data_IF_364752927883
#
_entry.id   IF_364752927883
#
_cell.length_a   1.000
_cell.length_b   1.000
_cell.length_c   1.000
_cell.angle_alpha   90.00
_cell.angle_beta   90.00
_cell.angle_gamma   90.00
#
_symmetry.space_group_name_H-M   'P 1'
#
loop_
_entity.id
_entity.type
_entity.pdbx_description
1 polymer ?
#
# COMPACT_ATOMS: atom_id res chain seq x y z
N UNK A 1 -9.26 -12.90 5.41
CA UNK A 1 -8.30 -13.20 4.48
C UNK A 1 -7.42 -12.14 4.15
N UNK A 2 -5.90 -12.18 3.58
CA UNK A 2 -5.66 -11.23 3.96
C UNK A 2 -5.82 -10.55 2.07
N UNK A 3 -5.15 -9.18 1.62
CA UNK A 3 -5.87 -8.97 0.38
C UNK A 3 -4.43 -9.16 -0.38
N UNK A 4 -3.38 -9.31 0.03
CA UNK A 4 -2.16 -9.80 -0.73
C UNK A 4 -2.32 -11.95 -1.30
N UNK A 5 -2.86 -12.45 -0.22
CA UNK A 5 -3.28 -13.95 -0.66
C UNK A 5 -4.21 -13.77 -2.16
N UNK A 6 -5.41 -12.93 -1.89
CA UNK A 6 -6.22 -12.58 -2.68
C UNK A 6 -5.79 -12.16 -4.03
N UNK A 7 -5.26 -11.54 -4.22
CA UNK A 7 -3.98 -11.14 -5.49
C UNK A 7 -3.44 -12.10 -6.13
N UNK A 8 -2.70 -12.79 -5.16
CA UNK A 8 -2.07 -14.43 -5.71
C UNK A 8 -2.71 -14.65 -6.16
N UNK A 9 -3.95 -14.94 -5.75
CA UNK A 9 -4.90 -16.24 -6.17
C UNK A 9 -5.38 -15.75 -6.99
N UNK A 10 -5.94 -14.53 -7.37
CA UNK A 10 -6.25 -13.93 -8.76
C UNK A 10 -5.63 -14.12 -10.13
N UNK A 11 -4.56 -14.10 -9.36
CA UNK A 11 -3.17 -14.46 -10.54
C UNK A 11 -2.86 -15.98 -11.01
N UNK A 12 -3.39 -16.88 -9.61
CA UNK A 12 -3.03 -18.43 -10.19
C UNK A 12 -1.85 -18.44 -9.82
N UNK A 13 -1.45 -17.86 -8.60
CA UNK A 13 0.48 -18.40 -8.27
C UNK A 13 0.10 -18.63 -6.97
N UNK A 14 1.06 -19.99 -6.82
CA UNK A 14 1.21 -20.36 -5.12
C UNK A 14 2.33 -19.42 -4.77
N UNK A 15 2.04 -19.62 -3.08
CA UNK A 15 2.97 -19.07 -2.26
C UNK A 15 4.76 -18.99 -2.41
N UNK A 16 4.71 -20.03 -2.93
CA UNK A 16 6.45 -20.07 -3.55
C UNK A 16 6.35 -19.79 -4.97
N UNK A 17 5.67 -19.85 -6.01
CA UNK A 17 5.65 -19.18 -7.32
C UNK A 17 6.14 -17.60 -7.29
N UNK A 18 5.10 -16.86 -5.87
CA UNK A 18 5.32 -15.38 -5.55
C UNK A 18 6.36 -15.22 -5.55
N UNK A 19 7.02 -15.89 -4.39
CA UNK A 19 8.35 -15.75 -3.49
C UNK A 19 9.59 -15.78 -4.84
N UNK A 20 9.40 -16.94 -5.22
CA UNK A 20 10.43 -17.04 -6.53
C UNK A 20 10.39 -15.52 -7.56
N UNK A 21 9.06 -15.66 -7.99
CA UNK A 21 9.46 -14.41 -9.04
C UNK A 21 9.45 -12.91 -8.45
N UNK A 22 9.31 -12.82 -6.93
CA UNK A 22 9.29 -11.42 -6.53
C UNK A 22 10.90 -11.64 -5.81
N UNK A 23 11.60 -12.62 -5.68
CA UNK A 23 12.83 -12.20 -5.07
C UNK A 23 13.01 -12.43 -3.75
N UNK A 24 11.79 -12.87 -2.89
CA UNK A 24 11.82 -13.10 -1.64
C UNK A 24 11.24 -15.05 -0.62
N UNK A 25 11.69 -15.28 0.29
CA UNK A 25 11.67 -16.31 0.83
C UNK A 25 9.94 -16.52 0.86
N UNK A 26 9.73 -17.95 0.75
CA UNK A 26 8.53 -18.29 1.09
C UNK A 26 7.97 -17.99 2.29
N UNK A 27 8.62 -17.87 3.09
CA UNK A 27 8.45 -17.90 4.97
C UNK A 27 7.66 -16.04 4.84
N UNK A 28 9.12 -15.37 4.04
CA UNK A 28 8.16 -13.76 4.35
C UNK A 28 6.87 -13.68 3.53
N UNK A 29 6.20 -14.09 2.52
CA UNK A 29 5.12 -14.48 1.98
C UNK A 29 4.37 -15.14 2.91
N UNK A 30 4.36 -16.08 3.48
CA UNK A 30 3.52 -16.91 4.18
C UNK A 30 3.22 -16.02 5.80
N UNK A 31 4.17 -15.12 6.08
CA UNK A 31 3.96 -14.59 7.16
C UNK A 31 3.20 -12.84 6.78
N UNK A 32 3.35 -12.45 5.28
CA UNK A 32 2.66 -11.47 5.03
C UNK A 32 1.38 -11.90 4.79
N UNK A 33 0.94 -12.99 4.09
CA UNK A 33 -0.30 -13.20 4.06
C UNK A 33 -1.12 -13.79 5.37
N UNK A 34 -0.14 -13.50 6.50
CA UNK A 34 -0.85 -14.33 7.74
C UNK A 34 -1.03 -13.06 8.61
N UNK A 35 0.00 -11.89 8.69
CA UNK A 35 0.21 -11.00 9.40
C UNK A 35 -0.28 -9.89 8.75
N UNK A 36 0.02 -9.47 7.43
CA UNK A 36 0.51 -8.18 7.01
C UNK A 36 1.67 -7.42 7.15
N UNK A 37 2.41 -7.64 8.46
CA UNK A 37 3.75 -7.43 8.77
C UNK A 37 4.95 -7.41 8.38
N UNK A 38 6.04 -7.08 8.46
CA UNK A 38 7.71 -7.41 8.51
C UNK A 38 7.92 -7.38 7.29
N UNK A 39 7.80 -6.66 6.38
CA UNK A 39 7.88 -6.11 5.09
C UNK A 39 8.64 -4.80 4.95
N UNK A 40 9.57 -4.49 4.15
CA UNK A 40 9.79 -3.47 3.77
C UNK A 40 9.34 -2.76 2.62
N UNK A 41 8.88 -1.37 2.50
CA UNK A 41 8.10 -1.06 1.33
C UNK A 41 8.63 -1.51 -0.11
N UNK A 42 9.77 -1.07 -0.42
CA UNK A 42 10.58 -2.28 -1.54
C UNK A 42 9.97 -3.81 -1.80
N UNK A 43 10.03 -4.56 -0.54
CA UNK A 43 9.35 -5.77 -0.40
C UNK A 43 8.12 -5.86 -1.34
N UNK A 44 7.27 -4.86 -1.02
CA UNK A 44 5.91 -4.94 -1.43
C UNK A 44 6.14 -4.27 -2.72
N UNK A 45 6.60 -3.22 -3.60
CA UNK A 45 6.51 -3.29 -4.59
C UNK A 45 6.82 -4.08 -5.26
N UNK A 46 7.86 -5.06 -4.78
CA UNK A 46 8.25 -6.33 -5.82
C UNK A 46 7.28 -7.03 -6.01
N UNK A 47 6.83 -7.76 -4.91
CA UNK A 47 5.48 -8.45 -4.66
C UNK A 47 4.33 -7.54 -5.53
N UNK A 48 4.19 -6.33 -5.48
CA UNK A 48 3.00 -5.52 -6.04
C UNK A 48 3.26 -6.27 -8.04
N UNK A 49 4.69 -5.62 -8.29
CA UNK A 49 5.26 -5.61 -9.49
C UNK A 49 4.92 -7.10 -9.67
N UNK A 50 4.91 -8.18 -9.33
CA UNK A 50 4.83 -9.73 -10.15
C UNK A 50 2.90 -9.75 -10.47
N UNK A 51 2.12 -8.96 -9.31
CA UNK A 51 1.14 -9.60 -8.82
C UNK A 51 0.31 -8.15 -9.64
N UNK A 52 0.66 -7.55 -10.54
CA UNK A 52 0.25 -6.83 -12.03
C UNK A 52 -0.89 -5.20 -11.00
N UNK A 53 -0.50 -4.97 -9.74
CA UNK A 53 -0.82 -4.22 -8.91
C UNK A 53 -0.50 -3.25 -8.49
N UNK A 54 -1.00 -2.12 -7.55
CA UNK A 54 -0.14 -1.38 -6.23
C UNK A 54 0.10 -1.80 -5.40
N UNK A 55 1.09 -1.13 -4.87
CA UNK A 55 1.75 -1.48 -3.09
C UNK A 55 0.41 -1.72 -2.24
N UNK A 56 -0.68 -1.02 -2.41
CA UNK A 56 -1.87 -0.07 -1.87
C UNK A 56 -2.90 -1.57 -1.64
N UNK A 57 -2.66 -1.71 -3.36
CA UNK A 57 -3.80 -3.13 -3.22
C UNK A 57 -3.46 -4.32 -2.42
N UNK A 58 -2.40 -4.59 -2.11
CA UNK A 58 -1.64 -5.71 -1.30
C UNK A 58 -1.02 -5.85 0.21
N UNK A 59 -0.85 -4.40 0.60
CA UNK A 59 -0.20 -4.14 1.80
C UNK A 59 -1.28 -4.35 2.80
N UNK A 60 -2.57 -4.34 2.69
CA UNK A 60 -3.60 -4.06 3.79
C UNK A 60 -3.39 -2.29 4.02
N UNK A 61 -4.29 -1.83 4.25
CA UNK A 61 -4.80 -0.62 4.79
C UNK A 61 -3.30 -0.16 5.67
N UNK A 62 -2.56 0.86 4.92
CA UNK A 62 -1.07 1.34 6.13
C UNK A 62 -2.52 1.96 7.26
N UNK A 63 -2.08 1.80 8.16
CA UNK A 63 -2.37 2.59 9.60
C UNK A 63 -2.28 3.92 9.25
N UNK A 64 -2.74 4.95 8.07
CA UNK A 64 -1.87 6.34 7.78
C UNK A 64 -3.40 6.83 7.42
N UNK A 65 -4.25 7.71 8.50
CA UNK A 65 -5.21 9.06 8.38
C UNK A 65 -6.24 8.70 8.93
N UNK A 66 -6.73 8.08 10.31
CA UNK A 66 -7.81 8.42 11.26
C UNK A 66 -7.78 9.27 11.68
N UNK A 67 -6.39 10.43 11.60
CA UNK A 67 -6.63 11.82 13.00
C UNK A 67 -7.22 13.01 11.90
N UNK A 68 -7.16 12.92 10.59
CA UNK A 68 -7.92 13.75 9.94
C UNK A 68 -9.41 13.56 9.37
N UNK A 69 -9.73 12.04 8.94
CA UNK A 69 -10.84 12.22 8.92
C UNK A 69 -12.26 13.02 9.72
N UNK A 70 -11.34 12.28 11.22
CA UNK A 70 -12.52 12.86 12.26
C UNK A 70 -12.39 14.44 12.71
N UNK A 71 -11.86 15.00 12.28
CA UNK A 71 -11.69 16.89 12.42
C UNK A 71 -12.31 17.45 11.03
N UNK A 72 -12.10 16.51 9.88
CA UNK A 72 -12.51 17.24 8.35
C UNK A 72 -13.91 18.27 8.53
N UNK A 73 -15.01 17.15 9.58
CA UNK A 73 -16.65 17.85 9.53
C UNK A 73 -16.61 18.86 10.61
N UNK A 74 -15.58 19.90 11.31
CA UNK A 74 -15.25 20.73 12.12
C UNK A 74 -15.15 21.89 11.45
N UNK A 75 -14.29 21.44 9.88
CA UNK A 75 -13.45 22.44 9.26
C UNK A 75 -14.24 23.83 8.66
N UNK A 76 -13.92 25.04 8.83
CA UNK A 76 -14.44 25.75 7.46
C UNK A 76 -14.51 25.65 6.05
N UNK A 77 -15.21 26.31 5.34
CA UNK A 77 -14.85 26.21 3.68
C UNK A 77 -13.15 26.44 3.84
N UNK A 78 -12.68 27.87 4.36
CA UNK A 78 -11.18 28.12 4.24
C UNK A 78 -10.15 27.57 4.82
N UNK A 79 -10.44 26.78 5.73
CA UNK A 79 -9.72 25.84 6.48
C UNK A 79 -9.61 24.50 5.52
N UNK A 80 -10.51 24.45 4.99
CA UNK A 80 -10.68 23.13 3.77
C UNK A 80 -9.82 23.65 2.57
N UNK A 81 -10.24 24.59 1.93
CA UNK A 81 -9.20 25.46 0.60
C UNK A 81 -7.56 25.58 1.16
N UNK A 82 -7.26 26.27 2.81
CA UNK A 82 -5.61 26.00 2.79
C UNK A 82 -5.30 24.27 2.88
N UNK A 83 -6.14 23.27 3.54
CA UNK A 83 -5.44 22.06 3.80
C UNK A 83 -5.66 21.47 2.33
N UNK A 84 -5.94 21.86 1.71
CA UNK A 84 -6.42 21.41 -0.19
C UNK A 84 -5.10 21.99 -0.52
N UNK A 85 -4.99 23.04 -0.22
CA UNK A 85 -3.65 23.89 -1.03
C UNK A 85 -2.26 23.49 -0.97
N UNK A 86 -2.28 23.09 0.60
CA UNK A 86 -0.90 22.19 1.00
C UNK A 86 -0.63 20.86 0.29
N UNK A 87 -1.90 19.97 0.40
CA UNK A 87 -2.35 18.66 -0.08
C UNK A 87 -1.73 18.64 -1.97
N UNK A 88 -2.18 19.38 -2.26
CA UNK A 88 -1.89 19.45 -3.84
C UNK A 88 -0.37 19.76 -3.85
N UNK A 89 0.21 20.76 -2.88
CA UNK A 89 1.73 20.92 -2.82
C UNK A 89 2.39 20.01 -2.71
N UNK A 90 2.18 18.61 -1.62
CA UNK A 90 2.89 18.09 -1.54
C UNK A 90 2.69 16.59 -2.76
N UNK A 91 1.72 16.61 -3.34
CA UNK A 91 1.49 15.66 -4.32
C UNK A 91 2.47 15.78 -5.78
N UNK A 92 2.75 17.57 -5.86
CA UNK A 92 3.89 17.79 -6.59
C UNK A 92 5.24 17.57 -6.60
N UNK A 93 5.30 17.25 -5.24
CA UNK A 93 6.81 17.26 -4.61
C UNK A 93 7.36 16.02 -4.55
N UNK A 94 6.74 15.04 -5.03
CA UNK A 94 6.73 13.42 -5.40
C UNK A 94 6.86 12.81 -6.56
N UNK A 95 6.16 14.11 -7.58
CA UNK A 95 6.30 14.30 -9.28
C UNK A 95 7.46 14.97 -9.94
N UNK A 96 8.26 15.54 -9.14
CA UNK A 96 9.48 16.49 -9.69
C UNK A 96 10.89 15.99 -8.72
N UNK A 97 10.75 14.64 -7.94
CA UNK A 97 12.06 14.15 -7.98
C UNK A 97 11.84 12.44 -8.69
N UNK A 98 11.89 12.50 -10.16
CA UNK A 98 11.69 11.50 -11.21
C UNK A 98 12.74 12.15 -12.18
#
# INVERSE_FOLDING_TARGET
MSALREARKRVGLTQVQLAQQSNVSQACVSQLESSGRGATEETWHRLAGVLGCSYEDIAGEPPVKTRLIRNLSGLSVSQLEALNAVAVQMQRRGEDNC
#
